data_IF_952903226477
#
_entry.id   IF_952903226477
#
_cell.length_a   1.000
_cell.length_b   1.000
_cell.length_c   1.000
_cell.angle_alpha   90.00
_cell.angle_beta   90.00
_cell.angle_gamma   90.00
#
_symmetry.space_group_name_H-M   'P 1'
#
loop_
_entity.id
_entity.type
_entity.pdbx_description
1 polymer ?
#
# COMPACT_ATOMS: atom_id res chain seq x y z
N UNK A 1 24.82 -34.14 7.09
CA UNK A 1 23.72 -34.06 8.09
C UNK A 1 24.16 -32.84 8.77
N UNK A 2 22.66 -31.43 8.22
CA UNK A 2 21.93 -30.92 9.20
C UNK A 2 21.74 -29.74 7.63
N UNK A 3 20.44 -30.04 8.11
CA UNK A 3 19.46 -29.65 7.00
C UNK A 3 19.72 -28.42 6.46
N UNK A 4 19.18 -28.38 5.17
CA UNK A 4 18.89 -27.27 4.48
C UNK A 4 17.63 -26.27 5.37
N UNK A 5 17.71 -25.30 5.92
CA UNK A 5 16.45 -24.47 6.39
C UNK A 5 15.86 -24.03 5.01
N UNK A 6 14.98 -24.82 4.51
CA UNK A 6 13.85 -24.50 3.57
C UNK A 6 13.06 -23.03 4.63
N UNK A 7 13.46 -21.88 3.89
CA UNK A 7 12.70 -20.74 4.51
C UNK A 7 11.10 -20.89 3.11
N UNK A 8 10.61 -21.44 3.46
CA UNK A 8 9.38 -21.72 2.95
C UNK A 8 8.76 -20.78 3.30
N UNK A 9 9.09 -20.06 1.89
CA UNK A 9 8.19 -18.47 1.43
C UNK A 9 6.40 -18.54 2.03
N UNK A 10 6.45 -18.20 3.12
CA UNK A 10 5.05 -18.47 3.68
C UNK A 10 4.28 -17.45 2.33
N UNK A 11 3.46 -18.46 1.68
CA UNK A 11 2.30 -17.86 0.71
C UNK A 11 1.78 -16.80 1.21
N UNK A 12 1.28 -16.37 2.52
CA UNK A 12 0.62 -15.29 3.28
C UNK A 12 1.77 -13.89 2.92
N UNK A 13 3.01 -13.67 3.01
CA UNK A 13 3.70 -12.93 2.73
C UNK A 13 3.31 -11.64 1.65
N UNK A 14 3.02 -12.13 0.84
CA UNK A 14 2.28 -11.22 -0.43
C UNK A 14 0.98 -11.54 -1.13
N UNK A 15 0.08 -11.67 0.66
CA UNK A 15 -1.48 -11.08 0.00
C UNK A 15 -1.85 -10.04 -0.61
N UNK A 16 -1.09 -9.70 -1.71
CA UNK A 16 -1.98 -8.84 -2.73
C UNK A 16 -3.49 -8.20 -1.88
N UNK A 17 -3.42 -7.00 -1.72
CA UNK A 17 -4.29 -6.31 -0.75
C UNK A 17 -5.12 -6.13 -2.03
N UNK A 18 -6.45 -6.23 -2.43
CA UNK A 18 -7.46 -6.59 -3.53
C UNK A 18 -8.12 -4.72 -2.95
N UNK A 19 -8.14 -4.33 -1.61
CA UNK A 19 -9.53 -3.23 -1.50
C UNK A 19 -8.36 -2.24 -0.63
N UNK A 20 -8.89 -0.86 -1.02
CA UNK A 20 -8.30 0.23 -0.54
C UNK A 20 -9.29 0.14 0.77
N UNK A 21 -8.13 0.44 1.96
CA UNK A 21 -8.20 0.54 3.56
C UNK A 21 -8.49 1.75 3.78
N UNK A 22 -9.01 2.00 4.61
CA UNK A 22 -9.11 3.80 5.61
C UNK A 22 -7.69 3.60 6.09
N UNK A 23 -6.97 2.91 6.46
CA UNK A 23 -5.38 2.79 6.65
C UNK A 23 -4.26 3.35 5.73
N UNK A 24 -4.95 2.78 4.11
CA UNK A 24 -3.90 3.37 3.10
C UNK A 24 -4.26 4.80 2.98
N UNK A 25 -5.46 5.24 3.20
CA UNK A 25 -6.11 6.43 2.91
C UNK A 25 -5.27 7.51 3.89
N UNK A 26 -5.12 7.11 5.72
CA UNK A 26 -4.82 7.84 6.70
C UNK A 26 -3.12 7.59 5.97
N UNK A 27 -2.14 6.63 5.97
CA UNK A 27 -0.53 6.81 5.04
C UNK A 27 -0.45 7.64 4.23
N UNK A 28 -1.34 7.66 3.04
CA UNK A 28 -0.95 8.25 1.68
C UNK A 28 -1.31 9.77 2.43
N UNK A 29 -2.48 10.19 2.98
CA UNK A 29 -2.84 11.90 3.72
C UNK A 29 -0.92 12.41 4.41
N UNK A 30 -0.93 11.19 5.09
CA UNK A 30 0.74 11.36 6.16
C UNK A 30 1.64 11.96 5.65
N UNK A 31 1.82 11.00 4.47
CA UNK A 31 2.92 11.61 3.54
C UNK A 31 3.00 12.36 2.90
N UNK A 32 1.89 13.12 1.94
CA UNK A 32 1.54 14.35 1.52
C UNK A 32 1.78 15.10 2.07
N UNK A 33 1.60 15.29 3.37
CA UNK A 33 1.51 15.91 4.70
C UNK A 33 3.03 16.65 4.68
N UNK A 34 3.72 15.14 5.58
CA UNK A 34 5.26 15.22 5.88
C UNK A 34 6.14 15.74 5.31
N UNK A 35 5.72 15.49 3.19
CA UNK A 35 6.86 15.85 2.33
C UNK A 35 6.35 17.33 1.56
N UNK A 36 5.49 17.67 2.43
CA UNK A 36 4.60 19.56 1.88
C UNK A 36 4.61 19.09 0.37
N UNK A 37 4.01 17.89 0.22
CA UNK A 37 3.50 18.19 -1.71
C UNK A 37 2.03 18.53 -1.41
N UNK A 38 1.54 19.14 -2.58
CA UNK A 38 0.38 19.64 -2.64
C UNK A 38 -0.72 18.85 -3.42
N UNK A 39 -0.47 17.76 -3.90
CA UNK A 39 -1.52 16.51 -4.11
C UNK A 39 -0.67 15.12 -4.20
N UNK A 40 -0.92 14.05 -3.87
CA UNK A 40 -0.52 12.61 -3.94
C UNK A 40 -1.64 11.74 -4.54
N UNK A 41 -1.28 10.81 -5.33
CA UNK A 41 -1.83 10.02 -5.63
C UNK A 41 -1.82 8.60 -5.14
N UNK A 42 -3.49 7.66 -4.47
CA UNK A 42 -3.20 6.21 -4.13
C UNK A 42 -3.78 5.99 -4.85
N UNK A 43 -2.76 4.66 -5.90
CA UNK A 43 -3.32 3.96 -6.74
C UNK A 43 -3.93 2.61 -6.03
N UNK A 44 -5.00 1.28 -5.93
CA UNK A 44 -5.00 0.08 -5.75
C UNK A 44 -4.40 -0.90 -7.40
N UNK A 45 -3.52 -1.29 -6.96
CA UNK A 45 -3.10 -2.38 -7.75
C UNK A 45 -3.57 -3.62 -8.29
N UNK A 46 -4.18 -4.32 -6.94
CA UNK A 46 -4.80 -5.10 -6.59
C UNK A 46 -6.16 -5.33 -7.14
N UNK A 47 -6.63 -4.44 -7.70
CA UNK A 47 -8.07 -4.31 -8.34
C UNK A 47 -8.35 -5.03 -9.63
N UNK A 48 -9.26 -5.36 -10.24
CA UNK A 48 -9.71 -6.13 -11.70
C UNK A 48 -10.31 -4.46 -12.83
N UNK A 49 -9.90 -3.14 -12.24
CA UNK A 49 -9.76 -2.26 -12.77
C UNK A 49 -8.78 -1.29 -11.87
N UNK A 50 -8.52 -0.03 -12.80
CA UNK A 50 -8.12 0.96 -12.28
C UNK A 50 -8.61 1.76 -11.28
N UNK A 51 -8.31 1.42 -9.61
CA UNK A 51 -8.92 2.04 -8.90
C UNK A 51 -7.78 3.51 -8.01
N UNK A 52 -8.12 4.80 -7.67
CA UNK A 52 -7.03 5.45 -7.21
C UNK A 52 -7.89 6.10 -6.25
N UNK A 53 -7.78 7.41 -5.71
CA UNK A 53 -7.89 8.56 -5.39
C UNK A 53 -6.95 9.79 -5.22
N UNK A 54 -7.28 10.89 -5.93
CA UNK A 54 -6.63 11.88 -5.37
C UNK A 54 -6.19 12.09 -3.82
N UNK A 55 -5.31 12.77 -3.19
CA UNK A 55 -5.47 13.39 -1.72
C UNK A 55 -4.38 14.80 -1.97
N UNK A 56 -5.73 15.89 -1.52
CA UNK A 56 -4.88 16.94 -1.13
C UNK A 56 -4.59 17.10 -0.12
N UNK A 57 -3.77 18.09 -0.17
CA UNK A 57 -2.83 18.84 1.28
C UNK A 57 -3.71 20.04 0.98
N UNK A 58 -4.28 19.19 2.92
CA UNK A 58 -5.19 20.83 3.34
C UNK A 58 -4.69 21.49 4.39
N UNK A 59 -3.63 21.49 4.48
CA UNK A 59 -2.46 22.17 5.85
C UNK A 59 -2.27 23.39 5.24
#
# INVERSE_FOLDING_TARGET
MYAASGGELDPKRLKAVIRLENVHLAQAKNYVVAYNFPVGLLINFGATSLEYKKIFNNR
#
